data_IF_547512029190
#
_entry.id   IF_547512029190
#
_cell.length_a   1.000
_cell.length_b   1.000
_cell.length_c   1.000
_cell.angle_alpha   90.00
_cell.angle_beta   90.00
_cell.angle_gamma   90.00
#
_symmetry.space_group_name_H-M   'P 1'
#
loop_
_entity.id
_entity.type
_entity.pdbx_description
1 polymer ?
#
# COMPACT_ATOMS: atom_id res chain seq x y z
N UNK A 1 6.12 61.82 27.87
CA UNK A 1 5.14 60.96 27.74
C UNK A 1 5.24 60.40 26.44
N UNK A 2 5.55 58.93 26.64
CA UNK A 2 5.23 57.85 25.18
C UNK A 2 4.84 57.39 25.48
N UNK A 3 3.69 57.05 24.28
CA UNK A 3 2.39 56.13 24.39
C UNK A 3 3.05 55.19 23.82
N UNK A 4 2.60 53.52 24.89
CA UNK A 4 3.05 52.58 23.74
C UNK A 4 1.80 52.05 23.54
N UNK A 5 1.85 51.85 22.01
CA UNK A 5 0.99 51.16 20.91
C UNK A 5 1.40 49.67 21.04
N UNK A 6 0.25 48.87 21.69
CA UNK A 6 0.50 47.47 22.10
C UNK A 6 0.09 46.97 20.56
N UNK A 7 0.99 46.22 19.75
CA UNK A 7 0.41 45.52 18.50
C UNK A 7 -0.61 44.61 19.11
N UNK A 8 -1.65 43.77 19.48
CA UNK A 8 -2.05 42.95 19.44
C UNK A 8 -2.48 42.41 17.78
N UNK A 9 -1.46 40.95 17.67
CA UNK A 9 -1.61 40.49 17.09
C UNK A 9 -2.37 39.61 16.58
N UNK A 10 -3.90 39.31 16.51
CA UNK A 10 -4.46 38.82 16.49
C UNK A 10 -4.58 37.37 15.18
N UNK A 11 -3.90 36.44 15.91
CA UNK A 11 -3.72 34.93 15.38
C UNK A 11 -5.36 34.28 14.80
N UNK A 12 -5.50 34.89 13.49
CA UNK A 12 -6.06 33.77 13.13
C UNK A 12 -5.89 32.15 13.20
N UNK A 13 -6.16 31.77 13.89
CA UNK A 13 -6.06 30.62 14.04
C UNK A 13 -7.34 29.90 13.02
N UNK A 14 -6.55 29.38 11.59
CA UNK A 14 -7.76 29.11 10.01
C UNK A 14 -7.72 27.85 10.67
N UNK A 15 -9.32 27.03 10.73
CA UNK A 15 -9.24 26.17 11.04
C UNK A 15 -8.66 25.01 10.07
N UNK A 16 -8.00 23.91 9.68
CA UNK A 16 -7.37 22.93 8.81
C UNK A 16 -8.94 23.29 7.69
N UNK A 17 -8.57 23.00 6.39
CA UNK A 17 -9.85 23.09 5.48
C UNK A 17 -10.50 21.82 5.67
N UNK A 18 -12.07 22.02 5.78
CA UNK A 18 -13.23 20.66 6.05
C UNK A 18 -12.33 20.03 4.81
N UNK A 19 -12.35 18.58 5.42
CA UNK A 19 -11.69 17.86 4.31
C UNK A 19 -12.96 17.01 3.92
N UNK A 20 -13.51 16.86 2.60
CA UNK A 20 -14.14 16.79 1.59
C UNK A 20 -13.84 15.37 2.42
N UNK A 21 -15.47 14.97 2.59
CA UNK A 21 -16.01 13.53 3.11
C UNK A 21 -15.50 12.31 1.82
N UNK A 22 -14.03 11.18 2.34
CA UNK A 22 -14.07 10.42 2.00
C UNK A 22 -15.07 9.70 1.21
N UNK A 23 -14.77 9.46 -0.41
CA UNK A 23 -15.62 8.53 -0.84
C UNK A 23 -16.14 7.33 -0.70
N UNK A 24 -15.12 6.51 -0.01
CA UNK A 24 -15.58 5.46 0.89
C UNK A 24 -15.60 5.49 2.58
N UNK A 25 -16.63 4.93 3.23
CA UNK A 25 -16.25 4.99 4.56
C UNK A 25 -15.93 3.62 4.79
N UNK A 26 -14.82 4.29 6.26
CA UNK A 26 -13.92 2.74 6.81
C UNK A 26 -15.07 2.53 7.51
N UNK A 27 -16.32 2.35 7.96
CA UNK A 27 -17.29 1.20 8.95
C UNK A 27 -17.48 0.02 7.90
N UNK A 28 -17.92 1.40 6.39
CA UNK A 28 -18.85 0.00 5.01
C UNK A 28 -17.88 -0.40 4.81
N UNK A 29 -16.70 -0.61 4.31
CA UNK A 29 -15.54 -1.09 3.92
C UNK A 29 -15.27 -2.23 5.06
N UNK A 30 -15.12 -1.76 5.99
CA UNK A 30 -14.68 -2.98 6.69
C UNK A 30 -16.10 -3.91 7.15
N UNK A 31 -16.77 -3.51 7.36
CA UNK A 31 -18.33 -4.50 7.14
C UNK A 31 -18.13 -5.31 6.31
N UNK A 32 -18.01 -4.63 4.84
CA UNK A 32 -17.95 -5.53 3.85
C UNK A 32 -17.19 -6.69 3.98
N UNK A 33 -15.90 -6.05 3.95
CA UNK A 33 -14.55 -7.51 4.42
C UNK A 33 -15.28 -8.29 5.28
N UNK A 34 -15.40 -8.29 6.36
CA UNK A 34 -15.61 -9.19 7.47
C UNK A 34 -16.94 -10.00 7.26
N UNK A 35 -18.02 -9.16 6.17
CA UNK A 35 -19.09 -9.91 5.50
C UNK A 35 -18.90 -11.09 4.63
N UNK A 36 -17.63 -11.00 3.75
CA UNK A 36 -17.45 -11.16 2.63
C UNK A 36 -15.72 -12.26 3.02
N UNK A 37 -15.60 -12.04 4.35
CA UNK A 37 -14.19 -13.39 4.83
C UNK A 37 -14.84 -14.07 5.29
N UNK A 38 -16.40 -14.20 5.99
CA UNK A 38 -17.27 -15.01 6.84
C UNK A 38 -17.82 -15.58 5.63
N UNK A 39 -17.62 -15.58 4.57
CA UNK A 39 -18.76 -16.07 3.25
C UNK A 39 -20.31 -15.91 3.29
N UNK A 40 -20.46 -14.66 4.08
CA UNK A 40 -21.52 -14.43 4.15
C UNK A 40 -22.55 -13.19 3.08
N UNK A 41 -21.43 -12.58 2.71
CA UNK A 41 -21.40 -11.86 1.94
C UNK A 41 -21.64 -12.22 0.00
N UNK A 42 -22.70 -11.69 -0.66
CA UNK A 42 -22.54 -11.53 -1.96
C UNK A 42 -22.53 -9.89 -2.38
N UNK A 43 -21.95 -9.46 -3.43
CA UNK A 43 -21.55 -8.23 -4.31
C UNK A 43 -23.46 -7.89 -4.81
N UNK A 44 -23.86 -7.15 -4.55
CA UNK A 44 -25.69 -6.89 -4.95
C UNK A 44 -25.29 -6.55 -6.68
N UNK A 45 -26.22 -7.06 -7.25
CA UNK A 45 -25.82 -7.53 -8.99
C UNK A 45 -25.84 -5.86 -9.39
N UNK A 46 -26.78 -4.90 -8.82
CA UNK A 46 -26.35 -3.54 -9.03
C UNK A 46 -24.98 -2.92 -8.83
N UNK A 47 -24.53 -2.92 -7.92
CA UNK A 47 -22.79 -2.97 -7.63
C UNK A 47 -22.14 -3.43 -8.46
N UNK A 48 -22.34 -4.58 -8.80
CA UNK A 48 -21.32 -5.54 -10.07
C UNK A 48 -21.97 -4.58 -11.10
N UNK A 49 -22.77 -4.53 -11.83
CA UNK A 49 -22.87 -3.68 -12.66
C UNK A 49 -22.61 -2.39 -12.69
N UNK A 50 -22.12 -1.79 -11.93
CA UNK A 50 -21.47 -0.46 -10.97
C UNK A 50 -20.06 -0.55 -11.43
N UNK A 51 -19.51 -1.62 -11.23
CA UNK A 51 -18.05 -2.20 -10.94
C UNK A 51 -18.03 -2.24 -12.59
N UNK A 52 -18.15 -2.38 -13.22
CA UNK A 52 -18.04 -2.99 -14.85
C UNK A 52 -17.84 -1.13 -15.22
N UNK A 53 -18.08 -0.35 -14.77
CA UNK A 53 -17.52 1.09 -15.37
C UNK A 53 -16.37 1.65 -15.27
N UNK A 54 -15.57 0.88 -14.28
CA UNK A 54 -14.24 0.89 -14.08
C UNK A 54 -13.09 0.76 -14.86
N UNK A 55 -11.65 1.26 -14.83
CA UNK A 55 -10.70 0.02 -15.19
C UNK A 55 -10.23 -0.30 -13.56
N UNK A 56 -9.57 -1.31 -13.69
CA UNK A 56 -8.60 -1.87 -12.36
C UNK A 56 -7.63 -1.84 -12.86
N UNK A 57 -6.56 -0.87 -11.94
CA UNK A 57 -4.94 -1.16 -12.35
C UNK A 57 -4.57 -1.53 -11.36
N UNK A 58 -3.81 -2.77 -11.04
CA UNK A 58 -3.07 -3.47 -9.99
C UNK A 58 -1.42 -3.00 -10.16
N UNK A 59 -1.02 -2.04 -9.28
CA UNK A 59 0.36 -1.86 -9.37
C UNK A 59 1.50 -2.75 -8.06
N UNK A 60 2.29 -3.70 -8.65
CA UNK A 60 2.62 -4.62 -8.07
C UNK A 60 3.77 -4.11 -7.40
N UNK A 61 4.30 -4.66 -6.01
CA UNK A 61 5.46 -4.51 -5.29
C UNK A 61 6.84 -4.84 -5.82
N UNK A 62 7.58 -4.71 -4.86
CA UNK A 62 8.80 -5.34 -4.71
C UNK A 62 9.39 -6.83 -5.31
N UNK A 63 10.35 -6.94 -6.35
CA UNK A 63 10.17 -8.35 -6.52
C UNK A 63 9.44 -8.70 -7.93
N UNK A 64 8.40 -8.09 -7.93
CA UNK A 64 7.06 -8.73 -8.71
C UNK A 64 7.57 -9.19 -10.41
N UNK A 65 8.73 -8.59 -10.43
CA UNK A 65 8.93 -8.77 -12.32
C UNK A 65 9.10 -10.43 -12.72
N UNK A 66 9.11 -10.99 -11.48
CA UNK A 66 9.59 -12.82 -11.76
C UNK A 66 8.05 -13.75 -11.18
N UNK A 67 7.04 -12.92 -10.87
CA UNK A 67 6.31 -13.37 -10.34
C UNK A 67 5.03 -13.43 -10.89
N UNK A 68 4.78 -14.41 -11.66
CA UNK A 68 3.42 -14.88 -12.53
C UNK A 68 2.22 -14.65 -11.70
N UNK A 69 2.03 -15.04 -10.31
CA UNK A 69 1.06 -14.99 -9.06
C UNK A 69 0.32 -13.84 -9.01
N UNK A 70 0.82 -12.49 -8.80
CA UNK A 70 0.81 -11.34 -8.55
C UNK A 70 -0.73 -10.77 -8.96
N UNK A 71 -1.23 -10.51 -7.66
CA UNK A 71 -3.03 -10.14 -7.87
C UNK A 71 -3.76 -11.33 -9.06
N UNK A 72 -3.35 -12.21 -9.31
CA UNK A 72 -4.11 -13.55 -10.03
C UNK A 72 -5.12 -13.82 -9.32
N UNK A 73 -5.45 -13.98 -8.19
CA UNK A 73 -6.33 -14.50 -7.37
C UNK A 73 -7.61 -12.78 -8.11
N UNK A 74 -6.43 -11.83 -7.27
CA UNK A 74 -7.87 -10.68 -7.24
C UNK A 74 -8.34 -10.30 -8.63
N UNK A 75 -7.78 -10.16 -9.50
CA UNK A 75 -8.19 -10.39 -10.97
C UNK A 75 -8.96 -11.05 -11.02
N UNK A 76 -8.85 -12.72 -10.59
CA UNK A 76 -10.01 -13.49 -10.82
C UNK A 76 -11.39 -13.34 -10.40
N UNK A 77 -10.93 -12.87 -9.27
CA UNK A 77 -12.62 -12.37 -8.57
C UNK A 77 -13.09 -11.28 -8.97
N UNK A 78 -12.42 -10.26 -9.64
CA UNK A 78 -12.94 -9.21 -10.94
C UNK A 78 -13.59 -9.66 -11.58
N UNK A 79 -12.99 -10.98 -12.53
CA UNK A 79 -14.08 -11.81 -13.92
C UNK A 79 -15.00 -12.06 -13.20
N UNK A 80 -14.80 -12.56 -11.69
CA UNK A 80 -15.92 -13.44 -11.48
C UNK A 80 -17.12 -12.56 -11.05
N UNK A 81 -17.69 -11.78 -11.45
CA UNK A 81 -18.47 -10.55 -11.29
C UNK A 81 -19.00 -10.48 -12.29
N UNK A 82 -17.79 -10.49 -13.40
CA UNK A 82 -18.03 -9.84 -14.80
C UNK A 82 -17.14 -8.84 -15.14
N UNK A 83 -16.33 -8.04 -14.66
CA UNK A 83 -15.22 -7.04 -15.03
C UNK A 83 -14.68 -7.85 -16.25
N UNK A 84 -14.97 -6.92 -17.77
CA UNK A 84 -14.17 -7.60 -18.79
C UNK A 84 -12.65 -7.55 -18.47
N UNK A 85 -12.13 -8.55 -19.26
CA UNK A 85 -10.24 -8.86 -18.51
C UNK A 85 -9.92 -7.43 -19.50
N UNK A 86 -10.19 -7.07 -20.57
CA UNK A 86 -10.02 -5.79 -21.08
C UNK A 86 -10.00 -4.34 -20.30
N UNK A 87 -10.31 -4.21 -19.28
CA UNK A 87 -10.63 -3.36 -17.98
C UNK A 87 -10.05 -3.43 -16.73
N UNK A 88 -8.77 -4.74 -17.21
CA UNK A 88 -7.80 -5.36 -16.12
C UNK A 88 -6.52 -4.55 -16.52
N UNK A 89 -5.58 -4.37 -15.78
CA UNK A 89 -4.67 -3.85 -16.04
C UNK A 89 -3.22 -3.93 -15.25
N UNK A 90 -2.06 -4.05 -15.16
CA UNK A 90 -1.00 -4.05 -14.17
C UNK A 90 0.45 -3.20 -15.01
N UNK A 91 0.86 -3.02 -13.70
CA UNK A 91 1.90 -2.29 -13.43
C UNK A 91 3.01 -2.86 -13.06
N UNK A 92 4.25 -3.15 -13.25
CA UNK A 92 5.34 -3.81 -12.42
C UNK A 92 6.21 -2.76 -12.28
N UNK A 93 6.74 -1.71 -10.95
CA UNK A 93 7.62 -0.92 -11.54
C UNK A 93 9.27 -1.96 -11.36
N UNK A 94 10.26 -1.31 -11.56
CA UNK A 94 10.98 -1.66 -11.69
C UNK A 94 11.69 -2.30 -10.34
N UNK A 95 11.77 -2.95 -9.29
CA UNK A 95 12.63 -3.65 -8.24
C UNK A 95 13.74 -2.66 -7.95
N UNK A 96 14.75 -2.79 -8.75
CA UNK A 96 15.90 -1.88 -8.96
C UNK A 96 16.03 -0.81 -9.19
N UNK A 97 14.72 -0.35 -9.12
CA UNK A 97 15.09 1.31 -9.65
C UNK A 97 14.47 2.01 -7.75
N UNK A 98 14.57 3.36 -7.68
CA UNK A 98 14.29 4.33 -6.66
C UNK A 98 12.56 4.11 -6.89
N UNK A 99 11.60 4.75 -6.25
CA UNK A 99 9.95 4.89 -5.95
C UNK A 99 10.29 6.40 -7.05
N UNK A 100 11.17 7.47 -7.30
CA UNK A 100 11.69 8.14 -8.40
C UNK A 100 11.98 7.71 -9.42
N UNK A 101 12.66 6.93 -9.66
CA UNK A 101 13.41 6.32 -10.81
C UNK A 101 12.61 5.87 -11.39
N UNK A 102 11.10 5.26 -10.83
CA UNK A 102 9.77 4.51 -11.37
C UNK A 102 8.93 5.59 -12.02
N UNK A 103 8.84 6.89 -11.40
CA UNK A 103 7.83 8.06 -11.74
C UNK A 103 7.48 7.78 -13.16
N UNK A 104 8.71 8.28 -13.82
CA UNK A 104 8.37 8.23 -15.66
C UNK A 104 7.73 7.16 -16.12
N UNK A 105 7.96 5.63 -15.78
CA UNK A 105 7.41 4.03 -16.14
C UNK A 105 5.88 4.63 -15.80
N UNK A 106 5.55 4.63 -14.31
CA UNK A 106 4.32 4.17 -13.29
C UNK A 106 3.69 5.48 -14.06
N UNK A 107 4.08 6.76 -14.74
CA UNK A 107 3.28 8.09 -15.39
C UNK A 107 2.49 7.59 -16.68
N UNK A 108 3.77 6.73 -17.22
CA UNK A 108 3.38 6.44 -18.63
C UNK A 108 2.72 5.43 -18.64
N UNK A 109 2.13 4.29 -17.79
CA UNK A 109 1.04 3.21 -17.64
C UNK A 109 -0.32 4.22 -17.09
N UNK A 110 0.00 4.84 -16.39
CA UNK A 110 -1.45 5.40 -16.08
C UNK A 110 -1.93 6.41 -17.07
N UNK A 111 -0.92 6.87 -17.66
CA UNK A 111 -1.49 7.69 -18.93
C UNK A 111 -2.39 6.87 -19.94
N UNK A 112 -1.24 5.60 -20.34
CA UNK A 112 -1.93 4.68 -21.64
C UNK A 112 -3.36 4.01 -20.99
N UNK A 113 -3.46 3.41 -19.70
CA UNK A 113 -4.44 3.30 -19.47
C UNK A 113 -5.86 4.12 -19.29
N UNK A 114 -5.90 5.20 -18.92
CA UNK A 114 -6.67 5.93 -18.82
C UNK A 114 -6.66 6.62 -20.37
N UNK A 115 -6.12 6.96 -21.58
CA UNK A 115 -6.50 6.65 -22.62
C UNK A 115 -7.20 5.50 -23.73
N UNK A 116 -7.33 4.62 -22.88
CA UNK A 116 -8.12 3.43 -23.46
C UNK A 116 -9.79 3.99 -23.47
N UNK A 117 -10.48 4.72 -23.06
CA UNK A 117 -11.72 5.10 -23.18
C UNK A 117 -12.06 6.03 -21.26
N UNK A 118 -13.31 6.21 -21.55
CA UNK A 118 -13.49 7.15 -20.66
C UNK A 118 -13.92 6.68 -19.11
N UNK A 119 -13.66 5.79 -18.84
CA UNK A 119 -13.57 4.57 -17.47
C UNK A 119 -12.88 5.30 -16.65
N UNK A 120 -12.81 5.65 -14.95
CA UNK A 120 -12.29 6.06 -14.48
C UNK A 120 -11.06 4.68 -13.98
N UNK A 121 -10.01 4.97 -13.32
CA UNK A 121 -9.22 4.14 -13.24
C UNK A 121 -9.53 3.82 -11.23
N UNK A 122 -9.54 2.69 -11.06
CA UNK A 122 -9.78 2.09 -9.54
C UNK A 122 -8.38 1.47 -9.47
N UNK A 123 -7.39 1.93 -8.34
CA UNK A 123 -5.83 1.39 -8.29
C UNK A 123 -5.61 1.21 -7.57
N UNK A 124 -5.17 -0.21 -7.38
CA UNK A 124 -5.10 -0.95 -6.02
C UNK A 124 -3.75 -1.40 -6.13
N UNK A 125 -2.73 -1.22 -5.56
CA UNK A 125 -1.28 -1.06 -5.30
C UNK A 125 -0.89 -1.50 -3.86
N UNK A 126 0.09 -2.18 -4.53
CA UNK A 126 0.45 -3.38 -3.01
C UNK A 126 1.52 -3.18 -3.05
N UNK A 127 2.14 -2.95 -1.84
CA UNK A 127 3.90 -2.66 -1.06
C UNK A 127 4.28 -1.71 -1.76
N UNK A 128 5.95 -1.99 -2.21
CA UNK A 128 5.99 -0.79 -2.80
C UNK A 128 5.49 -0.13 -3.65
N UNK A 129 4.52 -0.49 -4.67
CA UNK A 129 3.17 -0.44 -5.78
C UNK A 129 2.89 1.09 -4.84
N UNK A 130 2.40 0.59 -3.51
CA UNK A 130 1.65 1.80 -3.56
C UNK A 130 2.01 2.83 -2.90
N UNK A 131 3.78 2.79 -3.13
CA UNK A 131 4.30 3.88 -2.86
C UNK A 131 4.53 4.71 -4.21
N UNK A 132 4.80 3.83 -5.18
CA UNK A 132 4.84 4.19 -6.71
C UNK A 132 3.74 4.98 -7.09
N UNK A 133 2.34 4.44 -6.50
CA UNK A 133 1.64 4.98 -7.03
C UNK A 133 1.05 6.15 -6.15
N UNK A 134 1.14 6.55 -4.91
CA UNK A 134 0.89 7.33 -4.24
C UNK A 134 2.05 8.96 -4.91
N UNK A 135 3.11 8.39 -5.33
CA UNK A 135 3.93 9.55 -5.67
C UNK A 135 3.74 9.94 -6.95
N UNK A 136 3.00 9.33 -7.82
CA UNK A 136 2.60 8.91 -8.88
C UNK A 136 1.11 10.14 -8.44
N UNK A 137 0.62 9.68 -7.83
CA UNK A 137 -0.58 10.98 -8.02
C UNK A 137 -0.64 12.21 -7.20
N UNK A 138 0.55 12.46 -6.16
CA UNK A 138 1.40 13.79 -6.23
C UNK A 138 1.38 14.69 -7.07
N UNK A 139 2.18 13.70 -7.80
CA UNK A 139 2.91 14.46 -8.66
C UNK A 139 2.18 14.77 -10.22
N UNK A 140 0.43 14.29 -9.92
CA UNK A 140 0.03 14.38 -11.27
C UNK A 140 -1.67 14.50 -10.75
N UNK A 141 -2.13 16.12 -9.42
CA UNK A 141 -3.09 15.65 -9.14
C UNK A 141 -3.87 16.09 -9.41
N UNK A 142 -4.28 16.78 -11.17
CA UNK A 142 -5.06 17.27 -12.00
C UNK A 142 -5.31 16.01 -13.12
N UNK A 143 -4.19 14.67 -13.10
CA UNK A 143 -4.72 13.58 -13.73
C UNK A 143 -5.82 12.93 -12.51
N UNK A 144 -5.19 12.89 -11.65
CA UNK A 144 -5.79 12.07 -10.39
C UNK A 144 -7.35 12.40 -10.14
N UNK A 145 -7.67 13.74 -10.22
CA UNK A 145 -8.92 14.47 -10.28
C UNK A 145 -9.95 14.04 -11.28
N UNK A 146 -9.18 14.02 -12.83
CA UNK A 146 -10.19 13.52 -13.67
C UNK A 146 -10.32 11.82 -14.08
N UNK A 147 -9.37 11.25 -13.66
CA UNK A 147 -9.26 9.71 -14.43
C UNK A 147 -9.12 8.79 -13.43
N UNK A 148 -9.08 9.48 -12.26
CA UNK A 148 -9.21 8.10 -10.51
C UNK A 148 -10.23 8.42 -10.28
N UNK A 149 -10.84 7.50 -9.76
CA UNK A 149 -12.31 6.93 -9.30
C UNK A 149 -11.32 7.00 -7.30
N UNK A 150 -10.43 6.02 -7.32
CA UNK A 150 -10.05 5.59 -6.25
C UNK A 150 -8.60 4.79 -6.05
N UNK A 151 -7.63 5.61 -5.12
CA UNK A 151 -6.22 4.76 -4.81
C UNK A 151 -6.31 3.82 -3.34
N UNK A 152 -6.74 2.29 -3.54
CA UNK A 152 -6.56 1.61 -2.85
C UNK A 152 -4.60 0.81 -2.25
N UNK A 153 -4.19 1.67 -1.43
CA UNK A 153 -3.02 1.31 -0.78
C UNK A 153 -2.62 0.61 0.00
N UNK A 154 -2.41 -0.66 -0.45
CA UNK A 154 -2.38 -2.27 0.44
C UNK A 154 -0.98 -2.28 0.95
N UNK A 155 -0.91 -2.34 2.28
CA UNK A 155 0.33 -2.70 3.05
C UNK A 155 1.70 -1.70 1.97
N UNK A 156 1.96 -0.58 2.13
CA UNK A 156 2.71 -0.27 1.61
C UNK A 156 3.51 0.47 2.97
N UNK A 157 5.02 0.40 2.18
CA UNK A 157 6.23 0.56 3.30
C UNK A 157 6.56 1.88 3.05
N UNK A 158 5.45 3.25 3.34
CA UNK A 158 5.64 4.43 3.06
C UNK A 158 6.92 4.66 4.39
N UNK A 159 7.20 4.26 5.65
CA UNK A 159 7.78 4.71 6.49
C UNK A 159 9.25 3.51 6.55
N UNK A 160 8.94 2.99 5.71
CA UNK A 160 9.77 2.01 4.87
C UNK A 160 9.65 0.49 5.43
N UNK A 161 10.74 -0.23 5.84
CA UNK A 161 11.07 -1.17 7.08
C UNK A 161 12.26 -1.85 7.35
N UNK A 162 12.39 -2.03 8.46
CA UNK A 162 13.30 -2.37 9.51
C UNK A 162 14.32 -3.87 8.53
N UNK A 163 13.07 -4.23 7.66
CA UNK A 163 14.01 -5.21 7.10
C UNK A 163 15.39 -4.62 5.83
N UNK A 164 14.62 -3.58 5.52
CA UNK A 164 15.51 -2.82 4.94
C UNK A 164 17.13 -2.42 5.60
N UNK A 165 16.89 -1.85 6.81
CA UNK A 165 17.55 -1.08 7.32
C UNK A 165 18.59 -2.69 8.10
N UNK A 166 18.06 -3.59 8.59
CA UNK A 166 18.78 -4.68 8.41
C UNK A 166 19.79 -5.20 7.58
N UNK A 167 18.99 -5.48 6.35
CA UNK A 167 19.98 -5.58 5.15
C UNK A 167 21.38 -4.81 4.65
N UNK A 168 20.82 -3.80 4.84
CA UNK A 168 21.68 -2.34 4.72
C UNK A 168 22.99 -1.94 5.67
N UNK A 169 22.62 -3.14 6.56
CA UNK A 169 23.60 -2.55 8.15
C UNK A 169 22.96 -1.36 8.94
N UNK A 170 21.83 -0.70 8.51
CA UNK A 170 21.57 0.43 9.40
C UNK A 170 20.62 0.25 10.48
N UNK A 171 20.13 -1.58 10.54
CA UNK A 171 19.17 -1.53 11.96
C UNK A 171 19.77 -2.80 12.69
N UNK A 172 19.30 -2.56 14.04
CA UNK A 172 19.48 -3.03 15.04
C UNK A 172 19.98 -4.70 15.27
N UNK A 173 21.08 -5.24 15.37
CA UNK A 173 21.49 -6.66 15.34
C UNK A 173 21.14 -7.39 15.90
N UNK A 174 20.43 -8.74 15.34
CA UNK A 174 19.60 -9.74 16.02
C UNK A 174 19.66 -10.23 17.17
N UNK A 175 19.24 -9.88 17.95
CA UNK A 175 19.46 -10.27 19.27
C UNK A 175 19.77 -11.69 19.81
N UNK A 176 20.70 -11.73 20.64
CA UNK A 176 21.14 -13.36 20.93
C UNK A 176 19.89 -14.02 21.69
N UNK A 177 19.34 -13.40 22.34
CA UNK A 177 18.11 -13.71 23.64
C UNK A 177 16.80 -14.36 22.19
N UNK A 178 17.16 -14.01 20.94
CA UNK A 178 15.69 -14.48 20.50
C UNK A 178 16.16 -15.83 20.31
N UNK A 179 14.90 -16.66 20.30
CA UNK A 179 15.24 -18.57 20.96
C UNK A 179 16.19 -19.06 19.44
N UNK A 180 16.48 -20.16 19.47
CA UNK A 180 17.43 -20.76 18.91
C UNK A 180 16.61 -20.70 17.39
N UNK A 181 15.44 -20.92 17.11
CA UNK A 181 14.79 -21.56 15.98
C UNK A 181 14.48 -20.26 15.49
N UNK A 182 14.63 -18.95 15.98
CA UNK A 182 14.42 -17.94 15.31
C UNK A 182 15.73 -16.99 14.22
N UNK A 183 16.66 -17.53 15.36
CA UNK A 183 17.74 -17.20 15.06
C UNK A 183 18.59 -17.95 13.75
N UNK A 184 18.01 -19.19 14.10
CA UNK A 184 18.37 -20.27 12.62
C UNK A 184 17.89 -19.57 11.09
N UNK A 185 16.71 -18.96 11.50
CA UNK A 185 15.38 -18.47 10.49
C UNK A 185 16.43 -17.39 9.96
N UNK A 186 16.65 -16.64 11.02
CA UNK A 186 17.02 -14.96 11.07
C UNK A 186 18.55 -15.33 10.11
N UNK A 187 19.29 -16.46 10.17
CA UNK A 187 20.51 -16.51 9.55
C UNK A 187 20.21 -16.91 8.01
N UNK A 188 19.22 -17.23 7.54
CA UNK A 188 18.50 -17.53 6.27
C UNK A 188 18.61 -15.49 5.69
N UNK A 189 17.90 -14.66 6.76
CA UNK A 189 17.88 -13.57 6.01
C UNK A 189 19.02 -13.06 5.15
N UNK A 190 20.51 -13.38 6.15
CA UNK A 190 21.94 -13.25 5.33
C UNK A 190 21.99 -13.58 3.98
N UNK A 191 21.09 -14.56 3.46
CA UNK A 191 20.79 -15.19 2.47
C UNK A 191 20.38 -14.95 1.30
N UNK A 192 19.45 -13.61 2.00
CA UNK A 192 18.30 -13.24 1.29
C UNK A 192 18.79 -11.98 1.07
N UNK A 193 20.32 -11.38 2.15
CA UNK A 193 20.82 -10.87 1.83
C UNK A 193 21.51 -10.49 0.70
N UNK A 194 22.58 -11.86 0.72
CA UNK A 194 23.56 -11.92 -0.49
C UNK A 194 22.66 -12.45 -1.59
N UNK A 195 21.56 -12.55 -1.94
CA UNK A 195 21.11 -13.03 -3.18
C UNK A 195 20.22 -11.60 -3.56
N UNK A 196 19.34 -10.94 -2.62
CA UNK A 196 19.59 -9.28 -3.41
C UNK A 196 20.94 -8.43 -4.01
N UNK A 197 21.73 -8.72 -2.81
CA UNK A 197 22.93 -7.57 -2.89
C UNK A 197 24.02 -8.59 -4.18
N UNK A 198 23.92 -9.68 -4.44
CA UNK A 198 24.51 -9.89 -5.39
C UNK A 198 24.38 -9.61 -6.84
N UNK A 199 23.12 -9.50 -7.11
CA UNK A 199 22.55 -9.35 -8.32
C UNK A 199 22.51 -7.57 -8.84
N UNK A 200 23.94 -6.93 -8.42
CA UNK A 200 24.20 -5.42 -8.65
C UNK A 200 23.58 -4.79 -8.05
N UNK A 201 24.01 -3.26 -8.12
CA UNK A 201 23.72 -2.09 -7.92
C UNK A 201 22.22 -1.74 -7.47
N UNK A 202 21.72 -1.87 -6.94
CA UNK A 202 20.09 -1.99 -6.58
C UNK A 202 19.68 -0.45 -5.44
N UNK A 203 19.36 0.02 -6.57
CA UNK A 203 18.74 1.49 -5.45
C UNK A 203 17.81 1.17 -4.53
N UNK A 204 16.98 0.32 -5.18
CA UNK A 204 15.73 -0.17 -5.10
C UNK A 204 15.50 -0.29 -3.18
N UNK A 205 15.79 -1.66 -2.91
CA UNK A 205 16.19 -1.67 -1.18
C UNK A 205 16.78 -0.89 -0.62
N UNK A 206 17.60 -0.20 -0.50
CA UNK A 206 18.05 1.04 -0.01
C UNK A 206 17.09 2.12 0.45
N UNK A 207 16.48 2.56 0.08
CA UNK A 207 15.62 3.28 -0.62
C UNK A 207 14.54 3.20 0.12
N UNK A 208 14.04 1.71 0.47
CA UNK A 208 12.71 1.10 1.43
C UNK A 208 13.71 1.39 3.16
N UNK A 209 14.94 1.59 3.17
CA UNK A 209 15.20 1.90 4.17
C UNK A 209 14.67 3.09 5.55
N UNK A 210 14.37 2.82 6.65
CA UNK A 210 13.42 3.51 7.26
C UNK A 210 13.68 5.26 7.08
N UNK A 211 15.17 5.52 7.71
CA UNK A 211 15.76 6.73 7.33
C UNK A 211 15.46 6.96 5.38
N UNK A 212 15.65 6.43 4.77
CA UNK A 212 15.70 6.89 3.57
C UNK A 212 14.32 7.26 2.67
N UNK A 213 13.29 6.43 3.67
CA UNK A 213 11.82 6.29 3.06
C UNK A 213 11.24 7.85 3.49
N UNK A 214 11.57 7.75 5.24
CA UNK A 214 11.03 9.17 5.65
C UNK A 214 11.43 10.31 4.89
N UNK A 215 13.29 10.62 4.78
CA UNK A 215 13.57 11.62 4.24
C UNK A 215 13.25 11.83 2.47
N UNK A 216 12.24 10.84 2.00
CA UNK A 216 11.99 11.15 0.92
C UNK A 216 10.41 11.04 1.05
N UNK A 217 9.45 10.55 1.57
CA UNK A 217 8.51 11.16 2.12
C UNK A 217 7.88 12.43 2.81
N UNK A 218 8.88 13.13 3.30
CA UNK A 218 9.07 14.40 4.20
C UNK A 218 9.06 15.24 2.77
N UNK A 219 10.32 15.29 2.25
CA UNK A 219 10.32 15.90 0.72
C UNK A 219 9.34 16.23 -0.21
N UNK A 220 8.43 14.83 -0.23
CA UNK A 220 7.42 14.68 -1.44
C UNK A 220 5.96 15.12 -0.83
N UNK A 221 6.16 15.26 0.47
CA UNK A 221 4.73 16.27 1.02
C UNK A 221 4.96 17.52 0.71
N UNK A 222 6.12 18.02 1.42
CA UNK A 222 6.92 19.01 1.04
C UNK A 222 6.23 20.04 -0.61
N UNK A 223 6.96 18.91 -1.12
CA UNK A 223 7.33 19.52 -2.70
C UNK A 223 6.08 19.32 -3.43
N UNK A 224 4.55 18.89 -2.98
CA UNK A 224 3.30 18.41 -3.30
C UNK A 224 2.39 18.95 -2.14
N UNK A 225 2.75 19.49 -1.65
CA UNK A 225 1.16 20.33 -0.63
C UNK A 225 0.21 20.23 -1.25
N UNK A 226 0.40 20.75 -1.99
CA UNK A 226 -0.48 21.69 -3.21
C UNK A 226 -1.58 20.78 -3.69
N UNK A 227 -1.10 19.20 -3.66
CA UNK A 227 -1.68 18.14 -4.48
C UNK A 227 -2.61 17.88 -3.42
N UNK A 228 -2.30 17.97 -2.26
CA UNK A 228 -2.99 16.77 -1.27
C UNK A 228 -4.73 16.95 -1.36
N UNK A 229 -5.18 18.27 -1.52
CA UNK A 229 -6.57 18.07 -1.60
C UNK A 229 -7.50 17.78 -2.67
N UNK A 230 -6.50 17.35 -3.69
CA UNK A 230 -7.37 16.84 -4.63
C UNK A 230 -7.09 14.93 -4.54
N UNK A 231 -5.55 14.88 -3.73
CA UNK A 231 -5.20 13.24 -3.57
C UNK A 231 -5.50 12.50 -2.55
N UNK A 232 -6.05 13.18 -1.84
CA UNK A 232 -6.53 13.00 0.05
C UNK A 232 -7.99 12.13 -0.32
N UNK A 233 -8.56 13.07 -0.97
CA UNK A 233 -9.90 12.03 -0.31
C UNK A 233 -10.11 10.64 -1.84
N UNK A 234 -9.21 10.44 -2.04
CA UNK A 234 -9.40 9.36 -2.84
C UNK A 234 -8.24 8.23 -2.93
N UNK A 235 -7.24 8.76 -1.91
CA UNK A 235 -6.63 7.48 -1.40
C UNK A 235 -6.78 7.11 0.17
N UNK A 236 -7.03 5.37 -0.08
CA UNK A 236 -7.18 4.70 0.89
C UNK A 236 -6.29 3.60 1.39
N UNK A 237 -5.83 3.32 2.54
CA UNK A 237 -4.93 2.78 3.09
C UNK A 237 -5.73 1.10 3.93
N UNK A 238 -4.47 0.30 3.43
CA UNK A 238 -5.73 -1.09 3.63
C UNK A 238 -3.71 -1.38 4.60
N UNK A 239 -4.33 -1.23 5.72
CA UNK A 239 -3.09 -1.93 6.77
C UNK A 239 -3.22 -3.70 7.51
N UNK A 240 -1.79 -4.00 7.41
CA UNK A 240 -2.31 -5.15 7.61
C UNK A 240 -1.22 -5.52 9.10
N UNK A 241 -1.32 -6.59 10.15
CA UNK A 241 -0.60 -6.93 11.32
C UNK A 241 -1.00 -8.06 11.21
N UNK A 242 -0.04 -8.91 11.93
CA UNK A 242 -0.36 -10.61 12.34
C UNK A 242 0.91 -11.25 13.16
N UNK A 243 0.15 -12.18 14.05
CA UNK A 243 1.00 -12.99 14.64
C UNK A 243 1.87 -13.70 13.79
N UNK A 244 3.20 -13.23 14.39
CA UNK A 244 4.60 -13.98 13.57
C UNK A 244 4.61 -15.71 13.47
N UNK A 245 3.79 -16.40 14.50
CA UNK A 245 3.04 -17.94 14.52
C UNK A 245 1.90 -17.93 13.04
N UNK A 246 1.65 -16.99 12.88
CA UNK A 246 0.19 -17.29 11.87
C UNK A 246 1.13 -17.36 10.35
N UNK A 247 2.51 -16.77 10.31
CA UNK A 247 3.31 -16.58 9.31
C UNK A 247 4.07 -17.77 8.38
N UNK A 248 4.41 -17.48 7.57
CA UNK A 248 5.15 -18.57 7.06
C UNK A 248 6.54 -18.89 7.86
N UNK A 249 7.12 -20.19 7.45
CA UNK A 249 8.38 -20.05 8.65
C UNK A 249 9.74 -19.02 8.34
N UNK A 250 9.71 -18.56 6.80
CA UNK A 250 10.10 -17.94 6.71
C UNK A 250 10.23 -16.14 6.80
N UNK A 251 8.85 -16.08 6.94
CA UNK A 251 8.34 -14.44 6.98
C UNK A 251 8.15 -14.24 8.63
N UNK A 252 8.09 -15.60 9.60
CA UNK A 252 8.37 -15.49 10.79
C UNK A 252 9.50 -15.24 11.65
N UNK A 253 10.54 -15.11 10.78
CA UNK A 253 11.62 -14.54 11.07
C UNK A 253 12.02 -13.35 11.11
N UNK A 254 11.41 -12.81 9.82
CA UNK A 254 11.65 -11.04 9.85
C UNK A 254 10.05 -10.60 10.51
N UNK A 255 9.05 -11.31 10.75
CA UNK A 255 7.70 -10.75 11.97
C UNK A 255 8.64 -10.79 13.68
N UNK A 256 9.21 -11.35 13.94
CA UNK A 256 10.00 -11.69 15.09
C UNK A 256 10.66 -10.43 14.99
N UNK A 257 11.91 -10.14 13.95
CA UNK A 257 12.75 -9.20 14.25
C UNK A 257 12.11 -7.49 14.08
N UNK A 258 10.78 -7.70 13.60
CA UNK A 258 10.22 -6.31 12.89
C UNK A 258 9.93 -6.32 14.48
N UNK A 259 8.94 -7.01 15.22
CA UNK A 259 8.42 -7.11 16.68
C UNK A 259 9.28 -6.85 17.82
N UNK A 260 10.05 -7.72 17.51
CA UNK A 260 11.09 -7.17 18.87
C UNK A 260 11.60 -5.65 18.62
N UNK A 261 11.75 -4.95 17.42
CA UNK A 261 12.34 -3.78 17.47
C UNK A 261 11.81 -2.39 16.84
N UNK A 262 10.44 -2.55 16.33
CA UNK A 262 9.87 -1.74 15.71
C UNK A 262 8.11 -2.17 16.06
N UNK A 263 7.83 -2.88 16.47
CA UNK A 263 6.37 -3.79 17.24
C UNK A 263 5.38 -4.18 15.86
N UNK A 264 4.18 -4.22 16.31
CA UNK A 264 3.11 -4.93 15.08
C UNK A 264 3.33 -4.64 13.97
N UNK A 265 3.48 -5.83 13.05
CA UNK A 265 4.35 -6.02 11.71
C UNK A 265 3.06 -7.28 10.71
N UNK A 266 3.04 -7.02 9.57
CA UNK A 266 2.71 -8.09 8.62
C UNK A 266 3.78 -9.03 8.13
N UNK A 267 5.17 -9.11 8.74
CA UNK A 267 5.91 -10.14 8.61
C UNK A 267 7.54 -8.90 7.97
N UNK A 268 7.05 -8.28 7.06
CA UNK A 268 7.77 -7.04 6.08
C UNK A 268 7.90 -5.84 6.22
N UNK A 269 6.07 -5.33 6.93
CA UNK A 269 6.57 -3.99 7.01
C UNK A 269 5.54 -3.39 8.18
N UNK A 270 5.97 -2.98 9.43
CA UNK A 270 5.17 -2.65 10.76
C UNK A 270 4.00 -1.68 10.02
N UNK A 271 3.18 -1.95 11.46
CA UNK A 271 1.82 -1.08 11.07
C UNK A 271 1.76 0.03 11.10
N UNK A 272 2.97 0.82 11.63
CA UNK A 272 2.83 2.17 11.95
C UNK A 272 3.00 3.08 10.46
N UNK A 273 4.14 2.48 9.93
CA UNK A 273 4.72 2.46 8.59
C UNK A 273 4.03 2.02 7.16
N UNK A 274 3.09 1.84 7.61
CA UNK A 274 1.98 1.45 6.25
C UNK A 274 0.94 2.79 6.03
N UNK A 275 1.40 4.14 6.22
CA UNK A 275 0.37 5.23 5.65
C UNK A 275 1.18 6.12 5.87
N UNK A 276 0.94 6.98 5.18
CA UNK A 276 1.54 8.21 4.91
C UNK A 276 0.29 9.12 5.71
N UNK A 277 1.18 10.32 7.27
CA UNK A 277 0.29 11.13 8.11
C UNK A 277 -0.33 12.91 6.51
N UNK A 278 -1.02 12.32 7.04
CA UNK A 278 -2.24 13.73 6.41
C UNK A 278 -2.16 13.85 4.90
N UNK A 279 -1.95 12.74 4.42
CA UNK A 279 -2.57 12.15 3.19
C UNK A 279 -3.83 10.58 3.43
N UNK A 280 -4.92 10.76 2.44
CA UNK A 280 -5.67 9.63 2.89
C UNK A 280 -5.78 9.17 3.84
N UNK A 281 -7.28 8.19 3.76
CA UNK A 281 -7.58 7.77 4.78
C UNK A 281 -7.33 6.21 5.34
N UNK A 282 -7.21 5.71 6.60
CA UNK A 282 -6.89 4.31 6.77
C UNK A 282 -8.44 3.62 6.93
N UNK A 283 -8.30 2.49 6.01
CA UNK A 283 -9.84 1.86 6.02
C UNK A 283 -10.03 0.89 6.36
N UNK A 284 -8.92 0.08 6.69
CA UNK A 284 -8.99 -1.64 7.58
C UNK A 284 -7.51 -0.91 8.68
N UNK A 285 -7.44 -2.28 9.28
CA UNK A 285 -6.17 -2.92 10.09
C UNK A 285 -6.59 -4.20 9.71
N UNK A 286 -6.33 -5.28 8.77
CA UNK A 286 -6.49 -6.80 8.82
C UNK A 286 -5.42 -7.43 9.14
N UNK A 287 -6.02 -8.70 10.12
CA UNK A 287 -5.05 -9.75 10.57
C UNK A 287 -4.58 -10.25 9.17
N UNK A 288 -3.61 -10.44 8.56
CA UNK A 288 -2.98 -11.07 7.92
C UNK A 288 -1.41 -10.40 7.43
N UNK A 289 -0.82 -11.28 6.92
CA UNK A 289 0.84 -11.37 6.65
C UNK A 289 0.97 -10.47 5.09
N UNK A 290 2.16 -10.18 5.06
CA UNK A 290 2.22 -9.36 3.91
C UNK A 290 2.26 -9.79 2.40
N UNK A 291 1.69 -11.02 2.15
CA UNK A 291 1.67 -11.21 0.68
C UNK A 291 0.25 -11.88 0.92
N UNK A 292 -0.70 -11.88 1.70
CA UNK A 292 -2.18 -13.03 1.83
C UNK A 292 -3.02 -12.56 1.43
N UNK A 293 -3.20 -10.79 1.02
CA UNK A 293 -4.28 -10.10 0.17
C UNK A 293 -3.99 -9.71 -1.34
N UNK A 294 -2.83 -10.42 -1.69
CA UNK A 294 -2.29 -10.36 -3.40
C UNK A 294 -1.62 -11.81 -3.74
N UNK A 295 -1.14 -12.37 -2.97
CA UNK A 295 -0.54 -13.59 -3.54
C UNK A 295 -0.86 -14.93 -3.02
N UNK A 296 -1.25 -15.89 -4.21
CA UNK A 296 -1.03 -17.13 -3.93
C UNK A 296 -0.19 -17.92 -3.23
N UNK A 297 0.24 -17.87 -2.26
CA UNK A 297 1.02 -18.67 -1.31
C UNK A 297 0.37 -19.97 -0.85
N UNK A 298 0.86 -21.35 -1.08
CA UNK A 298 0.67 -22.03 0.12
C UNK A 298 0.89 -21.58 1.60
N UNK A 299 -0.38 -21.42 2.62
CA UNK A 299 0.13 -20.72 3.71
C UNK A 299 -0.67 -21.96 4.51
N UNK A 300 -0.08 -21.96 5.73
CA UNK A 300 -0.61 -22.78 7.05
C UNK A 300 -1.52 -22.39 7.03
N UNK A 301 -2.39 -21.04 7.17
CA UNK A 301 -4.24 -20.84 7.28
C UNK A 301 -4.78 -20.86 5.89
N UNK A 302 -5.93 -21.09 5.17
CA UNK A 302 -6.86 -21.07 4.34
C UNK A 302 -6.85 -19.47 3.98
N UNK A 303 -5.88 -18.92 3.73
CA UNK A 303 -6.44 -17.35 3.13
C UNK A 303 -7.19 -16.88 2.27
N UNK A 304 -7.81 -17.88 1.48
CA UNK A 304 -7.97 -17.43 0.15
C UNK A 304 -9.24 -16.30 -0.08
N UNK A 305 -10.02 -16.49 1.33
CA UNK A 305 -11.28 -15.71 1.35
C UNK A 305 -10.62 -14.32 1.19
N UNK A 306 -9.51 -13.92 2.14
CA UNK A 306 -9.16 -12.50 2.21
C UNK A 306 -8.91 -12.09 1.08
N UNK A 307 -8.32 -12.39 -0.19
CA UNK A 307 -8.04 -11.72 -1.35
C UNK A 307 -9.48 -11.61 -1.97
N UNK A 308 -10.83 -12.57 -1.90
CA UNK A 308 -11.90 -12.05 -2.31
C UNK A 308 -12.46 -10.84 -1.47
N UNK A 309 -12.54 -11.15 -0.19
CA UNK A 309 -12.84 -9.99 0.77
C UNK A 309 -12.79 -9.37 0.30
N UNK A 310 -10.92 -8.44 -0.03
CA UNK A 310 -10.63 -7.24 -0.79
C UNK A 310 -10.94 -6.78 -1.45
N UNK A 311 -11.52 -8.15 -3.02
CA UNK A 311 -12.10 -7.14 -3.74
C UNK A 311 -13.28 -6.94 -3.80
N UNK A 312 -14.48 -7.39 -2.94
CA UNK A 312 -15.47 -7.60 -2.75
C UNK A 312 -15.26 -6.00 -2.14
N UNK A 313 -14.63 -5.69 -0.92
CA UNK A 313 -14.65 -5.06 -0.06
C UNK A 313 -14.86 -3.61 -1.01
N UNK A 314 -13.68 -3.73 -1.88
CA UNK A 314 -13.06 -2.44 -3.29
C UNK A 314 -14.46 -2.41 -3.55
N UNK A 315 -14.93 -3.40 -4.69
CA UNK A 315 -16.12 -3.04 -4.88
C UNK A 315 -17.31 -2.21 -4.49
N UNK A 316 -17.97 -3.14 -3.03
CA UNK A 316 -18.55 -2.15 -2.79
C UNK A 316 -18.47 -0.82 -2.29
N UNK A 317 -17.31 -0.52 -2.23
CA UNK A 317 -16.71 0.74 -1.90
C UNK A 317 -16.97 1.46 -3.24
N UNK A 318 -16.91 1.10 -4.12
CA UNK A 318 -16.55 2.19 -5.71
C UNK A 318 -17.74 1.90 -6.49
N UNK A 319 -18.74 0.85 -5.70
CA UNK A 319 -20.34 0.56 -6.60
C UNK A 319 -21.45 1.55 -5.53
N UNK A 320 -20.97 2.34 -4.44
CA UNK A 320 -21.98 3.24 -3.96
C UNK A 320 -21.99 4.61 -4.46
N UNK A 321 -23.22 5.08 -4.45
CA UNK A 321 -23.68 6.34 -5.20
C UNK A 321 -23.08 7.89 -4.59
#
# INVERSE_FOLDING_TARGET
VIEQLSFLAVLMVTSPPETANPVVSPAEFRASFNAALDGKHSVPPEIMQRAHRFRYVFVAGFLSEGMSEYFKQNAHELRAIGVPRTSIHYIYPASRDTIDGNAGAVRRKFHEFAGLGPEKLVVIAHSRGACDALYFALQNPRFVAKNVEALFLVQGPFGGTGIADYVTGEGPPIDNRMPLKQRLVASGLGRIEEHLLSRGKHAGLPSLTRRASKEFWDKAMEDHEDAIPAVSPKTFYIQTKTEPDHLRLFMQATAWYLDTNFGPNDGLVTLEDQAVEGVGTVLAVIDAGHTDLTHKFPSAVPRKRLRTALIDAIIMAVGQD
#
